data_IF_113634402970
#
_entry.id   IF_113634402970
#
_cell.length_a   1.000
_cell.length_b   1.000
_cell.length_c   1.000
_cell.angle_alpha   90.00
_cell.angle_beta   90.00
_cell.angle_gamma   90.00
#
_symmetry.space_group_name_H-M   'P 1'
#
loop_
_entity.id
_entity.type
_entity.pdbx_description
1 polymer ?
#
# COMPACT_ATOMS: atom_id res chain seq x y z
N UNK A 1 20.30 -6.30 9.26
CA UNK A 1 19.06 -6.45 8.26
C UNK A 1 18.30 -5.67 9.01
N UNK A 2 17.57 -4.53 7.98
CA UNK A 2 16.62 -3.75 8.38
C UNK A 2 15.30 -3.93 7.55
N UNK A 3 13.88 -4.37 7.89
CA UNK A 3 12.85 -4.82 7.07
C UNK A 3 11.75 -3.59 7.49
N UNK A 4 11.23 -2.68 6.87
CA UNK A 4 10.20 -2.00 6.36
C UNK A 4 9.13 -2.38 5.85
N UNK A 5 8.00 -2.42 6.94
CA UNK A 5 6.90 -2.96 6.41
C UNK A 5 5.88 -1.69 6.09
N UNK A 6 5.53 -1.77 4.45
CA UNK A 6 4.55 -0.75 3.59
C UNK A 6 2.97 -1.42 4.12
N UNK A 7 2.13 -0.37 4.35
CA UNK A 7 1.22 -0.81 4.01
C UNK A 7 0.34 -0.60 2.37
N UNK A 8 0.32 -1.71 1.62
CA UNK A 8 0.28 -1.61 0.13
C UNK A 8 -1.37 -1.34 0.07
N UNK A 9 -1.87 -0.47 -0.37
CA UNK A 9 -3.10 -0.64 -0.81
C UNK A 9 -2.68 -0.05 -2.30
N UNK A 10 -2.96 -1.47 -3.36
CA UNK A 10 -3.05 -1.06 -4.80
C UNK A 10 -3.19 -2.45 -5.42
N UNK A 11 -2.78 -2.85 -6.53
CA UNK A 11 -3.45 -4.05 -7.13
C UNK A 11 -2.07 -4.72 -7.51
N UNK A 12 -2.28 -6.01 -7.30
CA UNK A 12 -1.34 -7.34 -7.54
C UNK A 12 -0.31 -6.97 -8.63
N UNK A 13 -0.51 -6.39 -9.72
CA UNK A 13 0.29 -5.83 -10.92
C UNK A 13 1.29 -4.65 -10.58
N UNK A 14 0.99 -3.87 -9.75
CA UNK A 14 1.90 -2.57 -9.33
C UNK A 14 2.98 -3.32 -8.14
N UNK A 15 2.16 -4.12 -7.29
CA UNK A 15 2.78 -4.75 -6.35
C UNK A 15 4.03 -5.50 -7.20
N UNK A 16 3.63 -6.81 -7.90
CA UNK A 16 4.41 -7.47 -8.44
C UNK A 16 5.50 -7.06 -9.52
N UNK A 17 5.54 -5.83 -10.07
CA UNK A 17 6.58 -4.59 -10.26
C UNK A 17 7.13 -4.05 -9.77
N UNK A 18 7.15 -4.38 -8.24
CA UNK A 18 7.85 -3.38 -7.67
C UNK A 18 8.78 -4.37 -6.83
N UNK A 19 8.29 -5.59 -6.36
CA UNK A 19 8.77 -6.57 -5.18
C UNK A 19 8.50 -8.02 -5.51
N UNK A 20 9.07 -8.90 -5.37
CA UNK A 20 8.79 -10.58 -5.53
C UNK A 20 7.99 -10.56 -4.50
N UNK A 21 6.55 -11.22 -5.56
CA UNK A 21 5.80 -12.35 -4.80
C UNK A 21 6.34 -12.94 -3.74
N UNK A 22 5.23 -12.86 -2.69
CA UNK A 22 5.75 -13.98 -1.13
C UNK A 22 4.47 -14.92 -0.62
N UNK A 23 4.29 -15.17 0.31
CA UNK A 23 3.14 -15.56 1.58
C UNK A 23 2.20 -14.81 0.87
N UNK A 24 1.09 -15.45 0.61
CA UNK A 24 -0.51 -15.43 0.76
C UNK A 24 -1.38 -16.15 1.41
N UNK A 25 -1.83 -15.23 2.10
CA UNK A 25 -3.18 -15.94 2.85
C UNK A 25 -4.31 -15.24 2.88
N UNK A 26 -4.64 -13.96 3.91
CA UNK A 26 -5.00 -12.98 4.34
C UNK A 26 -4.86 -11.48 3.89
N UNK A 27 -3.17 -11.61 4.12
CA UNK A 27 -2.19 -10.76 3.31
C UNK A 27 -1.20 -11.27 2.33
N UNK A 28 -0.96 -10.54 1.07
CA UNK A 28 0.11 -10.94 0.53
C UNK A 28 1.01 -10.02 0.60
N UNK A 29 1.89 -10.69 0.89
CA UNK A 29 3.74 -10.21 0.92
C UNK A 29 4.26 -10.04 -0.35
N UNK A 30 5.08 -9.04 -0.55
CA UNK A 30 5.66 -8.73 -1.79
C UNK A 30 6.74 -8.24 -1.20
N UNK A 31 8.09 -9.14 -1.42
CA UNK A 31 9.68 -8.50 -0.85
C UNK A 31 10.44 -7.98 -2.08
N UNK A 32 10.71 -6.69 -1.70
CA UNK A 32 11.93 -5.73 -2.60
C UNK A 32 13.40 -6.13 -1.24
N UNK A 33 14.67 -6.74 -1.95
CA UNK A 33 15.67 -6.57 -1.39
C UNK A 33 16.67 -6.12 -1.97
N UNK A 34 17.28 -4.69 -1.46
CA UNK A 34 18.23 -4.00 -1.45
C UNK A 34 19.74 -4.16 -1.12
N UNK A 35 20.41 -4.43 -1.85
CA UNK A 35 21.94 -4.65 -1.46
C UNK A 35 22.93 -3.78 -1.48
N UNK A 36 23.17 -2.69 -0.50
CA UNK A 36 24.24 -1.58 -0.90
C UNK A 36 24.76 -1.74 0.77
N UNK A 37 26.41 -1.41 -0.12
CA UNK A 37 27.28 -0.86 0.86
C UNK A 37 27.47 -2.38 1.95
N UNK A 38 27.11 -3.75 1.19
CA UNK A 38 27.24 -5.08 2.20
C UNK A 38 25.94 -4.93 3.23
N UNK A 39 24.90 -4.11 3.29
CA UNK A 39 24.28 -4.18 3.98
C UNK A 39 22.89 -4.69 3.05
N UNK A 40 21.97 -5.53 3.48
CA UNK A 40 20.46 -5.82 2.92
C UNK A 40 19.81 -5.48 3.86
N UNK A 41 18.57 -4.45 2.81
CA UNK A 41 17.69 -3.60 3.85
C UNK A 41 16.48 -4.78 2.48
N UNK A 42 15.23 -4.61 3.49
CA UNK A 42 14.10 -5.49 2.78
C UNK A 42 13.12 -3.93 2.77
N UNK A 43 11.90 -4.06 1.82
CA UNK A 43 10.78 -3.18 1.68
C UNK A 43 9.87 -4.42 1.88
N UNK A 44 9.42 -4.53 2.69
CA UNK A 44 8.09 -5.81 2.78
C UNK A 44 6.56 -5.01 2.17
N UNK A 45 6.33 -5.10 1.07
CA UNK A 45 4.64 -4.70 1.03
C UNK A 45 3.95 -5.28 1.32
N UNK A 46 2.79 -5.23 1.84
CA UNK A 46 1.72 -6.05 2.72
C UNK A 46 0.64 -5.44 1.85
N UNK A 47 -0.08 -6.18 1.24
CA UNK A 47 -1.27 -6.47 0.86
C UNK A 47 -2.72 -6.79 0.96
N UNK A 48 -3.51 -6.45 1.55
CA UNK A 48 -4.51 -6.96 1.98
C UNK A 48 -5.39 -7.58 0.84
N UNK A 49 -6.25 -8.65 0.78
CA UNK A 49 -6.77 -9.26 -0.32
C UNK A 49 -8.66 -9.20 0.02
N UNK A 50 -8.61 -9.03 0.78
CA UNK A 50 -10.13 -9.10 1.21
C UNK A 50 -10.86 -7.43 1.29
N UNK A 51 -10.17 -6.68 1.28
CA UNK A 51 -10.65 -5.34 1.68
C UNK A 51 -11.10 -4.47 0.08
N UNK A 52 -12.20 -4.32 -0.36
CA UNK A 52 -12.88 -3.33 0.95
C UNK A 52 -14.08 -4.26 1.52
N UNK A 53 -13.99 -5.58 1.13
CA UNK A 53 -15.56 -6.71 1.60
C UNK A 53 -14.88 -7.02 2.74
N UNK A 54 -14.08 -6.95 3.53
CA UNK A 54 -13.86 -7.40 4.91
C UNK A 54 -12.37 -5.92 5.56
N UNK A 55 -12.61 -5.64 6.73
CA UNK A 55 -11.49 -4.26 6.96
C UNK A 55 -10.33 -5.51 7.99
N UNK A 56 -10.68 -6.62 8.23
CA UNK A 56 -9.51 -7.65 9.12
C UNK A 56 -8.36 -7.76 8.50
N UNK A 57 -8.35 -8.20 7.06
CA UNK A 57 -7.11 -7.83 6.50
C UNK A 57 -6.35 -6.47 6.50
N UNK A 58 -7.06 -5.63 6.37
CA UNK A 58 -6.60 -4.04 6.28
C UNK A 58 -5.86 -3.87 7.98
N UNK A 59 -6.60 -3.85 8.63
CA UNK A 59 -6.64 -3.92 10.07
C UNK A 59 -4.76 -4.72 10.28
N UNK A 60 -4.89 -5.97 9.87
CA UNK A 60 -3.44 -7.13 10.01
C UNK A 60 -2.43 -6.11 9.08
N UNK A 61 -2.90 -5.39 8.61
CA UNK A 61 -1.27 -5.05 7.47
C UNK A 61 -1.12 -3.97 8.19
N UNK A 62 -2.10 -2.75 8.55
CA UNK A 62 -2.22 -1.57 9.64
C UNK A 62 -1.19 -1.77 11.08
N UNK A 63 -1.43 -2.61 11.39
CA UNK A 63 -0.77 -2.88 12.53
C UNK A 63 0.87 -3.38 12.47
N UNK A 64 0.94 -3.59 11.49
CA UNK A 64 2.75 -3.58 11.68
C UNK A 64 3.58 -3.12 10.54
N UNK A 65 2.67 -2.03 9.81
CA UNK A 65 3.14 -1.20 8.93
C UNK A 65 3.42 0.13 9.56
N UNK A 66 4.58 1.13 8.86
CA UNK A 66 5.17 1.81 9.29
C UNK A 66 5.05 3.33 8.18
N UNK A 67 4.83 2.73 6.80
CA UNK A 67 4.70 3.65 6.11
C UNK A 67 3.42 3.24 4.98
N UNK A 68 2.99 3.61 4.48
CA UNK A 68 1.71 3.54 3.23
C UNK A 68 1.88 3.68 1.87
N UNK A 69 1.94 2.92 0.97
CA UNK A 69 1.77 3.14 -0.25
C UNK A 69 0.19 2.96 -0.86
N UNK A 70 -0.07 3.89 -1.57
CA UNK A 70 -1.48 4.15 -2.21
C UNK A 70 -2.02 4.32 -3.15
N UNK A 71 -1.95 3.16 -3.80
CA UNK A 71 -2.59 3.45 -5.80
C UNK A 71 -3.98 3.83 -5.87
N UNK A 72 -4.01 5.35 -6.24
CA UNK A 72 -5.30 6.04 -6.70
C UNK A 72 -6.09 5.53 -8.13
N UNK A 73 -6.52 4.20 -7.99
CA UNK A 73 -7.64 4.05 -9.17
C UNK A 73 -8.50 4.74 -9.13
N UNK A 74 -9.54 5.09 -8.35
CA UNK A 74 -10.62 6.45 -8.39
C UNK A 74 -10.72 6.75 -6.64
N UNK A 75 -11.26 7.83 -7.16
CA UNK A 75 -11.26 8.45 -6.26
C UNK A 75 -13.34 8.04 -5.09
N UNK A 76 -12.86 6.90 -4.16
CA UNK A 76 -14.27 6.22 -3.57
C UNK A 76 -14.37 6.30 -2.04
N UNK A 77 -15.29 5.18 -1.38
CA UNK A 77 -15.49 5.17 -0.37
C UNK A 77 -14.43 4.47 -0.12
N UNK A 78 -13.94 3.50 -0.34
CA UNK A 78 -13.16 2.89 -0.47
C UNK A 78 -11.78 2.51 0.16
N UNK A 79 -11.16 4.14 -0.99
CA UNK A 79 -10.23 5.03 -0.50
C UNK A 79 -10.19 5.63 0.29
N UNK A 80 -11.39 6.55 0.65
CA UNK A 80 -11.56 7.01 1.90
C UNK A 80 -11.28 6.57 2.85
N UNK A 81 -11.61 5.01 3.24
CA UNK A 81 -11.72 4.33 4.61
C UNK A 81 -10.32 3.69 4.53
N UNK A 82 -9.35 3.20 3.93
CA UNK A 82 -7.90 2.98 3.58
C UNK A 82 -7.49 4.26 4.21
N UNK A 83 -7.54 5.47 3.62
CA UNK A 83 -6.87 6.64 4.23
C UNK A 83 -7.09 6.90 5.93
N UNK A 84 -8.20 7.46 6.38
CA UNK A 84 -8.73 7.42 7.46
C UNK A 84 -8.00 6.06 8.45
N UNK A 85 -8.32 4.66 7.82
CA UNK A 85 -7.45 3.95 8.54
C UNK A 85 -6.24 3.84 8.75
N UNK A 86 -5.24 4.02 7.60
CA UNK A 86 -3.83 4.86 8.25
C UNK A 86 -3.77 5.74 9.00
N UNK A 87 -4.42 6.46 8.95
CA UNK A 87 -4.64 7.90 9.32
C UNK A 87 -4.69 7.71 11.52
N UNK A 88 -5.41 6.74 11.76
CA UNK A 88 -5.90 5.83 12.70
C UNK A 88 -4.98 5.56 13.47
N UNK A 89 -4.20 4.80 12.56
CA UNK A 89 -2.90 3.47 12.76
C UNK A 89 -2.06 4.30 12.74
N UNK A 90 -1.46 5.74 12.81
CA UNK A 90 -0.27 6.75 13.02
C UNK A 90 0.85 6.24 11.97
N UNK A 91 0.34 6.01 10.80
CA UNK A 91 1.13 5.72 9.60
C UNK A 91 1.03 7.10 9.25
N UNK A 92 1.65 8.03 9.25
CA UNK A 92 1.90 9.45 8.62
C UNK A 92 3.05 9.47 6.91
N UNK A 93 4.19 8.93 7.21
CA UNK A 93 4.90 8.75 6.02
C UNK A 93 4.57 7.97 4.66
N UNK A 94 4.51 8.06 3.67
CA UNK A 94 3.85 7.44 2.22
C UNK A 94 4.00 7.90 1.10
N UNK A 95 3.45 7.04 0.15
CA UNK A 95 3.52 7.54 -1.35
C UNK A 95 2.38 7.16 -1.91
N UNK A 96 1.51 8.19 -2.88
CA UNK A 96 0.28 8.11 -3.14
C UNK A 96 0.82 7.93 -5.00
N UNK A 97 0.10 7.57 -5.34
CA UNK A 97 0.38 7.07 -6.83
C UNK A 97 -0.73 7.07 -8.13
N UNK A 98 -0.81 8.23 -8.76
CA UNK A 98 -2.53 7.76 -9.35
C UNK A 98 -1.89 7.04 -10.36
N UNK A 99 -2.88 5.99 -10.74
CA UNK A 99 -3.01 5.06 -11.38
C UNK A 99 -4.00 4.47 -12.16
N UNK A 100 -5.24 5.13 -12.73
CA UNK A 100 -6.54 4.78 -13.20
C UNK A 100 -6.21 3.76 -14.55
N UNK A 101 -7.17 2.79 -14.34
CA UNK A 101 -7.71 1.86 -14.98
C UNK A 101 -7.42 2.21 -16.54
N UNK A 102 -7.26 2.02 -17.50
CA UNK A 102 -6.65 1.99 -18.94
C UNK A 102 -8.40 2.87 -19.57
N UNK A 103 -8.43 4.02 -19.94
CA UNK A 103 -9.39 4.81 -20.23
C UNK A 103 -10.41 5.49 -19.39
N UNK A 104 -10.26 5.24 -17.98
CA UNK A 104 -10.22 6.21 -16.79
C UNK A 104 -9.65 7.48 -16.30
N UNK A 105 -10.02 8.32 -15.80
CA UNK A 105 -8.56 9.61 -15.59
C UNK A 105 -9.63 9.76 -13.57
N UNK A 106 -8.33 10.16 -13.04
CA UNK A 106 -8.66 10.75 -11.72
C UNK A 106 -7.45 12.29 -11.52
N UNK A 107 -8.53 13.32 -11.27
CA UNK A 107 -8.59 14.32 -11.15
C UNK A 107 -6.73 14.42 -9.90
N UNK A 108 -5.85 15.04 -10.30
CA UNK A 108 -4.72 14.70 -9.69
C UNK A 108 -4.97 15.74 -8.12
N UNK A 109 -5.53 17.35 -8.33
CA UNK A 109 -6.26 17.81 -7.55
C UNK A 109 -7.29 17.78 -6.60
N UNK A 110 -8.08 16.62 -6.78
CA UNK A 110 -8.81 16.10 -5.86
C UNK A 110 -8.06 15.30 -5.08
N UNK A 111 -7.24 14.40 -5.20
CA UNK A 111 -6.29 13.65 -4.81
C UNK A 111 -5.81 14.15 -3.90
N UNK A 112 -5.03 15.15 -4.44
CA UNK A 112 -4.20 16.13 -3.31
C UNK A 112 -4.75 16.69 -1.74
N UNK A 113 -6.08 16.99 -2.07
CA UNK A 113 -6.80 17.13 -1.24
C UNK A 113 -6.89 16.19 0.25
N UNK A 114 -7.15 15.22 -0.62
CA UNK A 114 -6.99 14.00 0.85
C UNK A 114 -6.18 13.75 1.63
N UNK A 115 -4.62 13.83 0.89
CA UNK A 115 -3.78 13.52 1.33
C UNK A 115 -3.08 14.97 2.28
N UNK A 116 -3.55 15.64 2.41
CA UNK A 116 -3.11 17.14 3.32
C UNK A 116 -3.55 16.59 4.76
#
# INVERSE_FOLDING_TARGET
MSVLNVAFYGSDETASNIAKKGDSRDVVSYVFKETKDEKVRILSLLRPLKHPESIRPLLSVLNVSRVGFVEVKQIDASLGEVLVAMKCSEIQDGIAVINPDSGEWVDPDQVRVLFK
#
